data_IF_250880257699
#
_entry.id   IF_250880257699
#
_cell.length_a   1.000
_cell.length_b   1.000
_cell.length_c   1.000
_cell.angle_alpha   90.00
_cell.angle_beta   90.00
_cell.angle_gamma   90.00
#
_symmetry.space_group_name_H-M   'P 1'
#
loop_
_entity.id
_entity.type
_entity.pdbx_description
1 polymer ?
#
# COMPACT_ATOMS: atom_id res chain seq x y z
N UNK A 1 -14.60 53.08 37.92
CA UNK A 1 -12.75 53.31 38.23
C UNK A 1 -12.91 51.60 38.36
N UNK A 2 -12.00 51.49 38.24
CA UNK A 2 -10.43 51.76 37.52
C UNK A 2 -9.65 50.59 37.03
N UNK A 3 -9.19 50.64 35.71
CA UNK A 3 -7.77 50.22 35.01
C UNK A 3 -7.99 48.81 34.67
N UNK A 4 -7.67 48.39 33.96
CA UNK A 4 -6.39 48.72 32.86
C UNK A 4 -6.52 47.75 31.69
N UNK A 5 -6.20 48.91 30.13
CA UNK A 5 -6.69 48.39 29.33
C UNK A 5 -5.55 47.01 28.83
N UNK A 6 -5.49 45.82 28.14
CA UNK A 6 -4.43 45.23 27.85
C UNK A 6 -5.43 44.99 26.27
N UNK A 7 -4.63 45.46 25.59
CA UNK A 7 -4.67 45.31 23.76
C UNK A 7 -3.60 44.07 23.95
N UNK A 8 -4.05 42.90 24.14
CA UNK A 8 -3.29 41.95 23.46
C UNK A 8 -3.73 40.97 22.33
N UNK A 9 -3.66 40.96 21.30
CA UNK A 9 -3.35 40.54 19.85
C UNK A 9 -3.46 38.81 20.57
N UNK A 10 -4.54 38.22 20.39
CA UNK A 10 -4.70 36.70 20.95
C UNK A 10 -3.83 36.31 19.32
N UNK A 11 -2.97 35.50 19.43
CA UNK A 11 -2.27 34.68 17.83
C UNK A 11 -3.46 33.90 17.88
N UNK A 12 -4.03 34.61 16.27
CA UNK A 12 -4.64 33.64 15.92
C UNK A 12 -4.15 32.10 16.04
N UNK A 13 -4.44 31.32 16.84
CA UNK A 13 -3.28 30.37 16.84
C UNK A 13 -3.89 29.17 15.84
N UNK A 14 -3.54 29.04 13.98
CA UNK A 14 -3.57 28.07 13.65
C UNK A 14 -4.43 26.63 13.74
N UNK A 15 -5.53 26.44 12.71
CA UNK A 15 -5.70 25.63 13.06
C UNK A 15 -4.69 24.26 11.76
N UNK A 16 -3.99 23.91 12.68
CA UNK A 16 -3.25 22.11 12.31
C UNK A 16 -4.52 21.81 11.69
N UNK A 17 -5.09 21.48 10.54
CA UNK A 17 -5.84 20.85 9.96
C UNK A 17 -4.92 19.32 10.05
N UNK A 18 -5.04 17.98 10.26
CA UNK A 18 -4.61 16.99 9.89
C UNK A 18 -5.32 16.66 8.61
N UNK A 19 -4.81 16.73 7.50
CA UNK A 19 -5.40 16.49 5.94
C UNK A 19 -5.08 14.95 5.80
N UNK A 20 -6.27 13.93 6.15
CA UNK A 20 -6.27 12.66 5.83
C UNK A 20 -5.82 12.50 4.41
N UNK A 21 -4.23 11.87 4.20
CA UNK A 21 -3.83 12.13 2.64
C UNK A 21 -4.13 10.44 2.47
N UNK A 22 -5.69 10.24 2.08
CA UNK A 22 -5.78 8.69 1.65
C UNK A 22 -5.47 8.85 0.51
N UNK A 23 -4.45 7.59 0.23
CA UNK A 23 -3.78 7.71 -1.10
C UNK A 23 -4.99 7.30 -1.97
N UNK A 24 -6.47 7.22 -2.49
CA UNK A 24 -7.12 7.36 -3.28
C UNK A 24 -7.31 9.23 -3.54
N UNK A 25 -6.68 9.96 -2.80
CA UNK A 25 -6.39 11.60 -3.44
C UNK A 25 -5.07 11.67 -4.07
N UNK A 26 -4.35 10.94 -3.30
CA UNK A 26 -2.76 11.12 -4.31
C UNK A 26 -2.62 10.62 -5.46
N UNK A 27 -3.22 9.22 -5.68
CA UNK A 27 -3.20 8.53 -6.78
C UNK A 27 -4.57 8.36 -7.12
N UNK A 28 -5.61 9.67 -8.05
CA UNK A 28 -6.45 9.36 -8.46
C UNK A 28 -6.61 8.02 -9.43
N UNK A 29 -7.19 6.79 -9.36
CA UNK A 29 -6.90 6.13 -9.92
C UNK A 29 -7.26 6.50 -11.91
N UNK A 30 -6.35 6.55 -12.48
CA UNK A 30 -5.78 7.40 -13.92
C UNK A 30 -6.19 5.77 -14.75
N UNK A 31 -6.26 6.33 -16.33
CA UNK A 31 -6.27 4.89 -16.84
C UNK A 31 -4.72 4.54 -16.99
N UNK A 32 -4.77 2.95 -16.76
CA UNK A 32 -3.40 2.76 -16.87
C UNK A 32 -3.45 2.13 -18.13
N UNK A 33 -2.41 2.60 -19.05
CA UNK A 33 -2.02 1.30 -20.50
C UNK A 33 -1.47 0.51 -19.77
N UNK A 34 -2.30 -0.98 -19.74
CA UNK A 34 -2.23 -2.26 -19.80
C UNK A 34 -2.01 -3.04 -21.12
N UNK A 35 -1.58 -1.90 -22.13
CA UNK A 35 -1.61 -2.98 -23.79
C UNK A 35 -0.32 -4.11 -23.54
N UNK A 36 0.40 -3.45 -23.06
CA UNK A 36 1.45 -4.47 -23.04
C UNK A 36 1.90 -5.06 -21.94
N UNK A 37 0.93 -5.04 -20.84
CA UNK A 37 1.22 -5.30 -19.55
C UNK A 37 0.83 -7.00 -19.37
N UNK A 38 1.58 -7.79 -19.53
CA UNK A 38 1.36 -8.96 -19.42
C UNK A 38 2.30 -9.81 -17.76
N UNK A 39 1.34 -11.43 -17.92
CA UNK A 39 2.06 -12.27 -16.47
C UNK A 39 3.34 -12.19 -17.26
N UNK A 40 3.89 -13.23 -18.15
CA UNK A 40 4.79 -13.73 -18.04
C UNK A 40 6.14 -12.30 -18.48
N UNK A 41 5.84 -11.21 -19.05
CA UNK A 41 6.68 -10.58 -19.44
C UNK A 41 6.60 -9.29 -18.23
N UNK A 42 5.94 -9.01 -17.60
CA UNK A 42 5.78 -8.00 -16.63
C UNK A 42 5.96 -8.11 -15.33
N UNK A 43 4.83 -9.13 -14.74
CA UNK A 43 4.14 -9.65 -13.04
C UNK A 43 5.02 -10.75 -12.87
N UNK A 44 5.25 -11.88 -13.76
CA UNK A 44 5.74 -12.88 -13.03
C UNK A 44 7.31 -12.53 -12.41
N UNK A 45 8.04 -11.64 -13.30
CA UNK A 45 9.18 -11.72 -13.01
C UNK A 45 9.64 -10.87 -11.36
N UNK A 46 8.69 -10.26 -11.51
CA UNK A 46 8.16 -9.16 -10.44
C UNK A 46 7.72 -9.93 -8.63
N UNK A 47 6.84 -11.00 -9.49
CA UNK A 47 6.72 -11.73 -8.20
C UNK A 47 7.81 -12.65 -7.70
N UNK A 48 8.40 -13.18 -9.01
CA UNK A 48 9.71 -14.52 -8.51
C UNK A 48 10.88 -13.70 -7.88
N UNK A 49 10.57 -12.53 -8.45
CA UNK A 49 11.97 -11.43 -7.07
C UNK A 49 11.56 -11.06 -6.06
N UNK A 50 10.37 -11.00 -5.73
CA UNK A 50 10.35 -10.36 -4.55
C UNK A 50 9.10 -10.83 -3.55
N UNK A 51 8.30 -11.97 -3.92
CA UNK A 51 7.21 -12.92 -3.19
C UNK A 51 7.04 -14.05 -3.17
N UNK A 52 7.70 -14.64 -4.02
CA UNK A 52 7.71 -16.05 -4.47
C UNK A 52 9.19 -17.01 -3.98
N UNK A 53 9.96 -15.65 -3.03
CA UNK A 53 11.32 -16.34 -2.21
C UNK A 53 11.32 -17.61 -1.73
N UNK A 54 12.64 -17.94 -1.55
CA UNK A 54 12.79 -19.32 -0.72
C UNK A 54 11.95 -18.88 0.57
N UNK A 55 10.95 -19.71 1.38
CA UNK A 55 10.81 -20.05 2.42
C UNK A 55 9.62 -19.02 3.10
N UNK A 56 8.87 -18.38 1.75
CA UNK A 56 8.10 -17.00 2.06
C UNK A 56 6.68 -17.57 0.86
N UNK A 57 6.33 -17.20 0.04
CA UNK A 57 4.79 -17.63 -1.25
C UNK A 57 5.64 -18.50 -1.57
N UNK A 58 6.29 -19.54 -1.26
CA UNK A 58 6.34 -20.66 -2.57
C UNK A 58 5.80 -21.95 -1.79
N UNK A 59 5.82 -23.03 -2.62
CA UNK A 59 5.41 -24.53 -2.04
C UNK A 59 5.95 -24.84 -0.47
N UNK A 60 5.42 -25.06 0.54
CA UNK A 60 5.59 -25.01 1.63
C UNK A 60 6.29 -23.99 2.61
N UNK A 61 6.43 -22.71 2.08
CA UNK A 61 6.82 -21.87 2.40
C UNK A 61 5.83 -20.85 3.92
N UNK A 62 6.11 -20.22 4.96
CA UNK A 62 5.35 -19.19 5.63
C UNK A 62 3.94 -18.89 4.97
N UNK A 63 4.33 -17.83 3.78
CA UNK A 63 3.52 -17.32 3.25
C UNK A 63 1.80 -18.04 2.74
N UNK A 64 0.77 -17.46 3.00
CA UNK A 64 -0.28 -17.24 2.61
C UNK A 64 -0.54 -17.17 0.95
N UNK A 65 -0.32 -18.88 0.53
CA UNK A 65 -0.54 -18.99 -0.93
C UNK A 65 0.77 -19.32 -1.86
N UNK A 66 0.72 -20.37 -3.28
CA UNK A 66 2.02 -20.63 -3.75
C UNK A 66 2.06 -19.46 -4.88
N UNK A 67 2.99 -18.53 -4.55
CA UNK A 67 3.31 -17.36 -5.83
C UNK A 67 4.04 -18.19 -6.78
N UNK A 68 4.57 -19.02 -7.22
CA UNK A 68 5.15 -19.71 -7.73
C UNK A 68 4.50 -20.23 -9.35
N UNK A 69 3.18 -19.50 -9.33
CA UNK A 69 2.34 -20.09 -10.33
C UNK A 69 1.23 -18.91 -10.96
N UNK A 70 1.20 -18.84 -12.01
CA UNK A 70 0.08 -17.44 -12.09
C UNK A 70 -1.26 -17.51 -11.37
N UNK A 71 -1.62 -18.97 -11.26
CA UNK A 71 -2.63 -19.74 -10.61
C UNK A 71 -2.96 -18.88 -9.27
N UNK A 72 -2.19 -19.13 -8.03
CA UNK A 72 -1.60 -18.86 -6.68
C UNK A 72 -1.76 -17.64 -6.65
N UNK A 73 -1.26 -17.08 -7.54
CA UNK A 73 -1.14 -15.38 -7.56
C UNK A 73 -2.88 -15.10 -7.90
N UNK A 74 -3.25 -15.12 -9.08
CA UNK A 74 -4.46 -14.66 -9.26
C UNK A 74 -5.39 -15.27 -8.26
N UNK A 75 -5.41 -16.52 -7.56
CA UNK A 75 -6.49 -16.96 -6.65
C UNK A 75 -6.80 -15.77 -5.41
N UNK A 76 -5.69 -15.20 -5.28
CA UNK A 76 -5.44 -14.59 -4.00
C UNK A 76 -5.61 -12.63 -4.57
N UNK A 77 -5.64 -12.61 -5.66
CA UNK A 77 -5.90 -11.37 -6.62
C UNK A 77 -7.25 -11.30 -6.90
N UNK A 78 -7.87 -12.37 -6.95
CA UNK A 78 -9.48 -12.68 -6.93
C UNK A 78 -10.33 -12.52 -6.28
N UNK A 79 -9.68 -12.91 -4.82
CA UNK A 79 -10.22 -12.69 -3.76
C UNK A 79 -10.28 -11.75 -2.99
N UNK A 80 -9.12 -10.39 -3.40
CA UNK A 80 -8.97 -8.90 -3.08
C UNK A 80 -8.15 -9.11 -1.85
N UNK A 81 -7.81 -10.16 -1.53
CA UNK A 81 -6.40 -10.54 -0.57
C UNK A 81 -5.44 -9.98 -1.11
N UNK A 82 -4.46 -9.57 -1.78
CA UNK A 82 -3.76 -9.58 -2.34
C UNK A 82 -3.69 -8.24 -2.66
N UNK A 83 -4.46 -7.22 -2.85
CA UNK A 83 -4.59 -5.65 -2.96
C UNK A 83 -4.88 -5.28 -1.42
N UNK A 84 -5.03 -6.17 -0.76
CA UNK A 84 -5.60 -5.55 0.70
C UNK A 84 -4.05 -5.50 1.71
N UNK A 85 -3.11 -6.28 1.07
CA UNK A 85 -2.44 -6.90 1.99
C UNK A 85 -0.82 -6.05 1.24
N UNK A 86 -0.71 -5.99 0.01
CA UNK A 86 0.25 -5.53 -0.66
C UNK A 86 -0.09 -4.10 -0.76
N UNK A 87 -1.46 -3.54 -1.25
CA UNK A 87 -1.50 -2.29 -1.32
C UNK A 87 -1.88 -1.23 -0.58
N UNK A 88 -3.17 -1.81 0.06
CA UNK A 88 -3.37 -0.98 1.15
C UNK A 88 -2.98 -0.75 2.28
N UNK A 89 -3.08 -1.89 2.94
CA UNK A 89 -2.09 -1.91 4.13
C UNK A 89 -1.01 -2.20 4.75
N UNK A 90 0.00 -2.47 2.83
CA UNK A 90 1.25 -2.39 2.89
C UNK A 90 1.86 -3.54 3.93
N UNK A 91 1.11 -4.44 4.65
CA UNK A 91 1.82 -5.23 5.51
C UNK A 91 3.05 -6.28 5.01
N UNK A 92 3.15 -6.25 3.77
CA UNK A 92 3.85 -7.10 2.77
C UNK A 92 4.91 -6.34 2.12
N UNK A 93 6.54 -6.89 2.04
CA UNK A 93 6.81 -8.00 2.87
C UNK A 93 6.71 -7.74 4.40
N UNK A 94 6.69 -8.77 5.12
CA UNK A 94 6.98 -8.56 6.52
C UNK A 94 8.39 -8.20 6.92
N UNK A 95 8.33 -6.93 8.04
CA UNK A 95 9.81 -6.73 8.34
C UNK A 95 11.12 -7.62 8.87
N UNK A 96 10.85 -9.29 8.69
CA UNK A 96 12.28 -10.61 9.05
C UNK A 96 12.32 -10.67 7.06
N UNK A 97 11.46 -10.27 6.54
CA UNK A 97 11.71 -10.52 4.82
C UNK A 97 12.89 -9.51 4.38
N UNK A 98 13.18 -8.91 5.16
CA UNK A 98 14.55 -7.73 4.63
C UNK A 98 16.10 -7.53 5.25
#
# INVERSE_FOLDING_TARGET
MRGTRHFLLGPVLLLAGCYYDTEAKLYPAGTCDTTNVTWSATVQPIVQGNCAIPGCHVAGGTGTGDFTSYQGVKDKVDNGTFRQEVVVDGTMPPDFAL
#
